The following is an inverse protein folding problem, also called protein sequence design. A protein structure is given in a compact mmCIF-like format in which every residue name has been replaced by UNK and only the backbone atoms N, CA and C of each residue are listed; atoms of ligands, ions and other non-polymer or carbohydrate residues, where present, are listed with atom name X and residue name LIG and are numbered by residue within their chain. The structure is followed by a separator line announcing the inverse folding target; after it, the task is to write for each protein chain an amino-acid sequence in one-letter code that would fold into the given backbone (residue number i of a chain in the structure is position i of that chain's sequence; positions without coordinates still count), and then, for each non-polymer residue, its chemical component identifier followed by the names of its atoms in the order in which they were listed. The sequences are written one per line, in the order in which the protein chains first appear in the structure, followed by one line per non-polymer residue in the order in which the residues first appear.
data_IF_206004793125
#
_entry.id   IF_206004793125
#
_cell.length_a   1.000
_cell.length_b   1.000
_cell.length_c   1.000
_cell.angle_alpha   90.00
_cell.angle_beta   90.00
_cell.angle_gamma   90.00
#
_symmetry.space_group_name_H-M   'P 1'
#
loop_
_entity.id
_entity.type
_entity.pdbx_description
1 polymer ?
2 non-polymer ?
3 non-polymer ?
4 water ?
#
# COMPACT_ATOMS: atom_id res chain seq x y z
N UNK A 9 -20.80 5.31 33.89
CA UNK A 9 -20.89 3.88 33.62
C UNK A 9 -19.50 3.23 33.64
N UNK A 10 -19.45 1.92 33.92
CA UNK A 10 -18.20 1.14 33.95
C UNK A 10 -17.79 0.71 32.53
N UNK A 11 -18.76 0.71 31.59
CA UNK A 11 -18.55 0.32 30.18
C UNK A 11 -17.57 1.25 29.44
N UNK A 12 -17.59 2.59 29.73
CA UNK A 12 -16.69 3.61 29.12
C UNK A 12 -15.22 3.20 29.30
N UNK A 13 -14.89 2.67 30.50
CA UNK A 13 -13.58 2.18 30.93
C UNK A 13 -13.26 0.87 30.17
N UNK A 14 -14.20 -0.11 30.17
CA UNK A 14 -14.05 -1.40 29.48
C UNK A 14 -13.90 -1.26 27.94
N UNK A 15 -14.60 -0.27 27.36
CA UNK A 15 -14.57 0.06 25.93
C UNK A 15 -13.32 0.92 25.60
N UNK A 16 -12.66 1.43 26.64
CA UNK A 16 -11.43 2.25 26.60
C UNK A 16 -11.36 3.39 25.61
N UNK A 17 -12.53 3.90 25.16
CA UNK A 17 -12.52 5.02 24.20
C UNK A 17 -12.22 6.36 24.90
N UNK A 18 -12.46 6.40 26.23
CA UNK A 18 -12.13 7.56 27.05
C UNK A 18 -10.61 7.61 27.18
N UNK A 19 -9.96 6.45 27.32
CA UNK A 19 -8.50 6.32 27.37
C UNK A 19 -7.83 6.76 26.06
N UNK A 20 -8.53 6.63 24.92
CA UNK A 20 -8.01 7.07 23.62
C UNK A 20 -7.97 8.60 23.64
N UNK A 21 -9.01 9.22 24.20
CA UNK A 21 -9.17 10.67 24.28
C UNK A 21 -8.18 11.35 25.21
N UNK A 22 -7.74 10.64 26.27
CA UNK A 22 -6.77 11.14 27.24
C UNK A 22 -5.32 11.00 26.72
N UNK A 23 -5.06 9.93 25.95
CA UNK A 23 -3.73 9.59 25.42
C UNK A 23 -3.83 9.36 23.91
N UNK A 24 -4.26 10.35 23.10
CA UNK A 24 -4.37 10.08 21.65
C UNK A 24 -3.09 9.73 20.91
N UNK A 25 -1.89 10.31 21.31
CA UNK A 25 -0.63 10.07 20.60
C UNK A 25 -0.15 8.61 20.65
N UNK A 26 -0.69 7.84 21.59
CA UNK A 26 -0.45 6.42 21.76
C UNK A 26 -1.10 5.63 20.60
N UNK A 27 -2.10 6.26 19.94
CA UNK A 27 -2.86 5.67 18.85
C UNK A 27 -2.57 6.28 17.48
N UNK A 28 -2.36 7.60 17.42
CA UNK A 28 -2.20 8.28 16.14
C UNK A 28 -0.86 9.02 16.00
N UNK A 29 0.04 8.85 16.99
CA UNK A 29 1.38 9.43 17.00
C UNK A 29 1.51 10.83 17.56
N UNK A 30 0.49 11.66 17.37
CA UNK A 30 0.44 13.05 17.81
C UNK A 30 -0.89 13.70 17.52
N UNK A 31 -1.06 14.96 17.89
CA UNK A 31 -2.30 15.69 17.63
C UNK A 31 -2.11 16.86 16.64
N UNK A 32 -1.08 16.75 15.80
CA UNK A 32 -0.82 17.73 14.75
C UNK A 32 -1.34 17.21 13.41
N UNK A 33 -0.85 17.78 12.31
CA UNK A 33 -1.19 17.44 10.90
C UNK A 33 -1.12 15.90 10.65
N UNK A 34 -0.02 15.24 11.06
CA UNK A 34 0.17 13.79 10.85
C UNK A 34 -0.83 12.92 11.59
N UNK A 35 -1.08 13.23 12.87
CA UNK A 35 -2.10 12.51 13.64
C UNK A 35 -3.50 12.69 13.05
N UNK A 36 -3.83 13.91 12.59
CA UNK A 36 -5.11 14.23 11.95
C UNK A 36 -5.29 13.31 10.69
N UNK A 37 -4.25 13.20 9.88
CA UNK A 37 -4.29 12.37 8.67
C UNK A 37 -4.21 10.89 8.95
N UNK A 38 -3.73 10.49 10.15
CA UNK A 38 -3.74 9.07 10.49
C UNK A 38 -5.18 8.62 10.70
N UNK A 39 -6.10 9.55 11.07
CA UNK A 39 -7.52 9.19 11.18
C UNK A 39 -8.04 8.79 9.78
N UNK A 40 -7.62 9.54 8.77
CA UNK A 40 -8.01 9.24 7.40
C UNK A 40 -7.45 7.89 6.95
N UNK A 41 -6.14 7.67 7.14
CA UNK A 41 -5.45 6.45 6.71
C UNK A 41 -6.03 5.22 7.36
N UNK A 42 -6.45 5.31 8.63
CA UNK A 42 -7.07 4.21 9.33
C UNK A 42 -8.42 3.81 8.68
N UNK A 43 -9.27 4.81 8.35
CA UNK A 43 -10.58 4.53 7.75
C UNK A 43 -10.37 3.93 6.39
N UNK A 44 -9.45 4.52 5.61
CA UNK A 44 -9.11 4.03 4.29
C UNK A 44 -8.59 2.60 4.36
N UNK A 45 -7.68 2.29 5.35
CA UNK A 45 -7.13 0.94 5.54
C UNK A 45 -8.21 -0.11 5.72
N UNK A 46 -9.31 0.23 6.44
CA UNK A 46 -10.44 -0.68 6.63
C UNK A 46 -11.20 -0.90 5.31
N UNK A 47 -11.39 0.17 4.51
CA UNK A 47 -12.03 0.08 3.18
C UNK A 47 -11.12 -0.72 2.17
N UNK A 48 -9.79 -0.53 2.27
CA UNK A 48 -8.78 -1.21 1.44
C UNK A 48 -8.75 -2.75 1.73
N UNK A 49 -8.85 -3.15 3.01
CA UNK A 49 -8.85 -4.54 3.44
C UNK A 49 -10.01 -5.30 2.79
N UNK A 50 -11.13 -4.57 2.57
CA UNK A 50 -12.33 -5.08 1.90
C UNK A 50 -12.06 -5.32 0.40
N UNK A 51 -11.16 -4.50 -0.21
CA UNK A 51 -10.75 -4.66 -1.61
C UNK A 51 -9.80 -5.86 -1.70
N UNK A 52 -8.86 -5.97 -0.73
CA UNK A 52 -7.89 -7.06 -0.61
C UNK A 52 -8.59 -8.40 -0.43
N UNK A 53 -9.72 -8.41 0.31
CA UNK A 53 -10.59 -9.60 0.54
C UNK A 53 -11.30 -10.04 -0.76
N UNK A 54 -11.36 -9.12 -1.73
CA UNK A 54 -11.92 -9.36 -3.06
C UNK A 54 -13.36 -8.94 -3.20
N UNK A 55 -13.85 -8.04 -2.33
CA UNK A 55 -15.26 -7.65 -2.38
C UNK A 55 -15.45 -6.25 -2.91
N UNK A 56 -14.65 -5.28 -2.40
CA UNK A 56 -14.74 -3.92 -2.89
C UNK A 56 -13.84 -3.77 -4.11
N UNK A 57 -14.35 -3.14 -5.18
CA UNK A 57 -13.60 -2.88 -6.41
C UNK A 57 -13.31 -1.39 -6.57
N UNK A 58 -14.15 -0.52 -5.94
CA UNK A 58 -13.90 0.92 -5.96
C UNK A 58 -14.13 1.57 -4.59
N UNK A 59 -13.27 2.55 -4.29
CA UNK A 59 -13.31 3.32 -3.06
C UNK A 59 -13.45 4.78 -3.37
N UNK A 60 -14.40 5.44 -2.68
CA UNK A 60 -14.59 6.88 -2.75
C UNK A 60 -14.05 7.53 -1.46
N UNK A 61 -13.31 8.64 -1.62
CA UNK A 61 -12.82 9.49 -0.54
C UNK A 61 -13.31 10.87 -0.90
N UNK A 62 -14.19 11.42 -0.08
CA UNK A 62 -14.79 12.71 -0.37
C UNK A 62 -14.55 13.70 0.74
N UNK A 63 -13.93 14.83 0.40
CA UNK A 63 -13.70 15.88 1.39
C UNK A 63 -14.90 16.78 1.28
N UNK A 64 -15.73 16.80 2.34
CA UNK A 64 -16.99 17.52 2.39
C UNK A 64 -16.82 19.01 2.64
N UNK A 65 -17.82 19.78 2.20
CA UNK A 65 -17.94 21.25 2.32
C UNK A 65 -17.71 21.72 3.78
N UNK A 66 -18.12 20.90 4.78
CA UNK A 66 -17.99 21.24 6.20
C UNK A 66 -16.64 20.84 6.82
N UNK A 67 -15.77 20.24 6.04
CA UNK A 67 -14.47 19.78 6.52
C UNK A 67 -14.49 18.33 6.97
N UNK A 68 -15.66 17.69 6.93
CA UNK A 68 -15.76 16.27 7.28
C UNK A 68 -15.26 15.40 6.11
N UNK A 69 -14.97 14.15 6.39
CA UNK A 69 -14.46 13.25 5.38
C UNK A 69 -15.35 12.03 5.27
N UNK A 70 -15.69 11.66 4.05
CA UNK A 70 -16.46 10.47 3.76
C UNK A 70 -15.52 9.48 3.06
N UNK A 71 -15.53 8.23 3.48
CA UNK A 71 -14.84 7.10 2.88
C UNK A 71 -15.93 6.06 2.61
N UNK A 72 -16.04 5.62 1.36
CA UNK A 72 -17.07 4.69 0.96
C UNK A 72 -16.50 3.62 0.06
N UNK A 73 -16.95 2.38 0.23
CA UNK A 73 -16.58 1.28 -0.65
C UNK A 73 -17.83 0.56 -1.17
N UNK A 74 -17.67 -0.29 -2.17
CA UNK A 74 -18.76 -1.10 -2.73
C UNK A 74 -18.56 -2.56 -2.32
N UNK A 75 -18.01 -2.77 -1.12
CA UNK A 75 -17.74 -4.08 -0.57
C UNK A 75 -18.97 -4.75 0.00
N UNK A 76 -18.78 -5.61 1.01
CA UNK A 76 -19.87 -6.38 1.65
C UNK A 76 -20.75 -5.57 2.56
N UNK A 77 -20.19 -4.49 3.13
CA UNK A 77 -20.88 -3.67 4.11
C UNK A 77 -20.62 -4.26 5.47
N UNK A 78 -20.21 -3.44 6.44
CA UNK A 78 -19.90 -3.93 7.80
C UNK A 78 -21.09 -4.78 8.34
N UNK A 79 -20.89 -6.04 8.81
CA UNK A 79 -22.03 -6.82 9.33
C UNK A 79 -22.84 -6.03 10.36
N UNK A 80 -24.17 -6.00 10.20
CA UNK A 80 -25.14 -5.30 11.06
C UNK A 80 -25.78 -6.29 12.04
N UNK A 81 -25.47 -7.58 11.82
CA UNK A 81 -25.96 -8.72 12.60
C UNK A 81 -25.57 -8.57 14.08
N UNK A 82 -26.55 -8.81 14.98
CA UNK A 82 -26.42 -8.71 16.43
C UNK A 82 -25.37 -9.71 16.96
N UNK A 83 -24.28 -9.21 17.61
CA UNK A 83 -23.27 -10.09 18.21
C UNK A 83 -23.85 -10.61 19.54
N UNK A 84 -23.96 -11.95 19.74
CA UNK A 84 -24.62 -12.48 20.96
C UNK A 84 -23.96 -12.10 22.29
N UNK A 85 -22.62 -12.25 22.39
CA UNK A 85 -21.82 -11.93 23.58
C UNK A 85 -22.09 -10.51 24.14
N UNK A 86 -22.04 -9.48 23.26
CA UNK A 86 -22.24 -8.05 23.56
C UNK A 86 -23.70 -7.59 23.55
N UNK A 87 -24.54 -8.27 22.76
CA UNK A 87 -25.95 -7.94 22.61
C UNK A 87 -26.17 -6.64 21.86
N UNK A 88 -25.23 -6.32 20.96
CA UNK A 88 -25.25 -5.09 20.16
C UNK A 88 -24.87 -5.46 18.73
N UNK A 89 -25.39 -4.74 17.69
CA UNK A 89 -24.97 -5.05 16.31
C UNK A 89 -23.45 -5.03 16.13
N UNK A 90 -22.91 -5.83 15.19
CA UNK A 90 -21.47 -5.88 14.95
C UNK A 90 -20.86 -4.50 14.65
N UNK A 91 -21.52 -3.67 13.79
CA UNK A 91 -21.09 -2.30 13.44
C UNK A 91 -20.90 -1.45 14.69
N UNK A 92 -21.83 -1.55 15.64
CA UNK A 92 -21.73 -0.78 16.88
C UNK A 92 -20.51 -1.23 17.66
N UNK A 93 -20.34 -2.56 17.87
CA UNK A 93 -19.22 -3.14 18.61
C UNK A 93 -17.89 -2.66 18.01
N UNK A 94 -17.74 -2.79 16.68
CA UNK A 94 -16.50 -2.44 15.96
C UNK A 94 -16.11 -0.96 16.19
N UNK A 95 -17.11 -0.06 16.24
CA UNK A 95 -16.83 1.37 16.41
C UNK A 95 -16.73 1.85 17.86
N UNK A 96 -17.18 1.06 18.82
CA UNK A 96 -17.22 1.52 20.20
C UNK A 96 -16.24 0.79 21.09
N UNK A 97 -15.61 -0.28 20.58
CA UNK A 97 -14.72 -1.09 21.40
C UNK A 97 -13.29 -1.19 20.89
N UNK A 98 -12.36 -0.86 21.78
CA UNK A 98 -10.91 -0.97 21.56
C UNK A 98 -10.46 -2.42 21.80
N UNK A 99 -10.89 -3.01 22.96
CA UNK A 99 -10.54 -4.34 23.48
C UNK A 99 -11.02 -5.55 22.65
N UNK A 100 -11.80 -5.31 21.57
CA UNK A 100 -12.29 -6.37 20.68
C UNK A 100 -11.77 -6.17 19.26
N UNK A 117 -12.77 -3.99 16.17
CA UNK A 117 -12.14 -3.05 15.24
C UNK A 117 -11.46 -1.90 15.96
N UNK A 118 -10.16 -2.09 16.30
CA UNK A 118 -9.33 -1.11 17.03
C UNK A 118 -9.28 0.25 16.30
N UNK A 119 -8.90 0.21 15.04
CA UNK A 119 -8.79 1.41 14.22
C UNK A 119 -10.04 2.24 14.13
N UNK A 120 -11.18 1.61 13.74
CA UNK A 120 -12.49 2.29 13.60
C UNK A 120 -12.89 2.99 14.92
N UNK A 121 -12.71 2.31 16.06
CA UNK A 121 -13.06 2.84 17.39
C UNK A 121 -12.19 4.07 17.80
N UNK A 122 -10.89 4.08 17.44
CA UNK A 122 -9.96 5.19 17.68
C UNK A 122 -10.46 6.45 16.91
N UNK A 123 -10.92 6.25 15.65
CA UNK A 123 -11.46 7.33 14.82
C UNK A 123 -12.71 7.91 15.47
N UNK A 124 -13.66 7.04 15.92
CA UNK A 124 -14.87 7.41 16.63
C UNK A 124 -14.52 8.25 17.90
N UNK A 125 -13.67 7.70 18.79
CA UNK A 125 -13.22 8.37 20.01
C UNK A 125 -12.66 9.78 19.75
N UNK A 126 -11.92 9.96 18.64
CA UNK A 126 -11.24 11.22 18.32
C UNK A 126 -11.95 12.12 17.30
N UNK A 127 -13.22 11.81 17.03
CA UNK A 127 -14.01 12.60 16.10
C UNK A 127 -15.20 13.19 16.86
N UNK A 128 -15.51 14.45 16.56
CA UNK A 128 -16.66 15.17 17.13
C UNK A 128 -17.91 14.40 16.74
N UNK A 129 -17.91 13.81 15.56
CA UNK A 129 -19.02 12.96 15.13
C UNK A 129 -18.56 12.03 14.03
N UNK A 130 -19.25 10.87 13.95
CA UNK A 130 -19.05 9.80 12.99
C UNK A 130 -20.41 9.21 12.58
N UNK A 131 -20.64 9.09 11.29
CA UNK A 131 -21.86 8.50 10.77
C UNK A 131 -21.45 7.28 9.97
N UNK A 132 -21.91 6.09 10.39
CA UNK A 132 -21.61 4.83 9.70
C UNK A 132 -22.87 4.32 8.99
N UNK A 133 -22.81 4.24 7.67
CA UNK A 133 -23.92 3.73 6.88
C UNK A 133 -23.56 2.42 6.22
N UNK A 134 -24.45 1.44 6.29
CA UNK A 134 -24.18 0.10 5.74
C UNK A 134 -25.30 -0.32 4.78
N UNK A 135 -24.93 -0.61 3.53
CA UNK A 135 -25.87 -1.13 2.51
C UNK A 135 -25.60 -2.64 2.52
N UNK A 136 -26.56 -3.42 3.04
CA UNK A 136 -26.42 -4.88 3.20
C UNK A 136 -27.82 -5.55 3.27
N UNK A 137 -27.92 -6.77 2.68
CA UNK A 137 -29.13 -7.60 2.61
C UNK A 137 -30.37 -6.77 2.20
N UNK A 138 -30.22 -6.02 1.10
CA UNK A 138 -31.24 -5.15 0.52
C UNK A 138 -31.71 -3.98 1.38
N UNK A 139 -30.95 -3.63 2.44
CA UNK A 139 -31.30 -2.56 3.38
C UNK A 139 -30.19 -1.52 3.55
N UNK A 140 -30.58 -0.25 3.80
CA UNK A 140 -29.71 0.88 4.09
C UNK A 140 -29.82 1.20 5.59
N UNK A 141 -28.78 0.82 6.35
CA UNK A 141 -28.65 1.03 7.79
C UNK A 141 -27.84 2.29 8.09
N UNK A 142 -28.10 2.89 9.26
CA UNK A 142 -27.36 4.07 9.72
C UNK A 142 -27.22 4.04 11.24
N UNK A 143 -26.00 4.33 11.68
CA UNK A 143 -25.60 4.44 13.08
C UNK A 143 -24.76 5.72 13.21
N UNK A 144 -24.97 6.48 14.28
CA UNK A 144 -24.17 7.70 14.48
C UNK A 144 -23.57 7.71 15.86
N UNK A 145 -22.39 8.36 15.94
CA UNK A 145 -21.58 8.48 17.15
C UNK A 145 -21.03 9.89 17.32
N UNK A 146 -20.58 10.17 18.52
CA UNK A 146 -19.89 11.39 18.88
C UNK A 146 -18.93 11.07 20.01
N UNK A 147 -17.64 11.34 19.75
CA UNK A 147 -16.54 11.17 20.70
C UNK A 147 -16.55 9.80 21.37
N UNK A 148 -16.83 8.74 20.60
CA UNK A 148 -16.87 7.38 21.13
C UNK A 148 -18.23 6.83 21.49
N UNK A 149 -19.22 7.69 21.75
CA UNK A 149 -20.57 7.29 22.19
C UNK A 149 -21.63 7.29 21.08
N UNK A 150 -22.60 6.35 21.14
CA UNK A 150 -23.71 6.27 20.21
C UNK A 150 -24.65 7.48 20.42
N UNK A 151 -24.96 8.22 19.33
CA UNK A 151 -25.90 9.34 19.40
C UNK A 151 -27.22 8.93 18.73
N UNK A 152 -27.13 7.95 17.78
CA UNK A 152 -28.22 7.36 17.02
C UNK A 152 -27.95 5.85 16.90
N UNK A 153 -28.71 4.97 17.60
CA UNK A 153 -28.46 3.52 17.46
C UNK A 153 -28.78 3.01 16.07
N UNK A 154 -28.22 1.85 15.69
CA UNK A 154 -28.46 1.27 14.37
C UNK A 154 -29.95 1.22 14.01
N UNK A 155 -30.26 1.69 12.78
CA UNK A 155 -31.63 1.64 12.27
C UNK A 155 -31.67 1.67 10.75
N UNK A 156 -32.66 0.95 10.18
CA UNK A 156 -32.91 0.90 8.75
C UNK A 156 -33.53 2.25 8.38
N UNK A 157 -32.88 2.99 7.49
CA UNK A 157 -33.33 4.32 7.05
C UNK A 157 -34.06 4.25 5.70
N UNK A 158 -33.97 3.08 5.07
CA UNK A 158 -34.59 2.80 3.79
C UNK A 158 -34.06 1.54 3.14
N UNK A 159 -34.54 1.27 1.93
CA UNK A 159 -34.13 0.11 1.15
C UNK A 159 -32.89 0.48 0.32
N UNK A 160 -31.99 -0.49 0.14
CA UNK A 160 -30.80 -0.29 -0.68
C UNK A 160 -31.11 -0.86 -2.09
N UNK A 161 -30.56 -0.30 -3.20
CA UNK A 161 -30.81 -0.91 -4.53
C UNK A 161 -30.46 -2.40 -4.52
N UNK A 162 -31.25 -3.21 -5.24
CA UNK A 162 -31.13 -4.69 -5.31
C UNK A 162 -29.71 -5.24 -5.16
N UNK A 163 -28.77 -4.76 -5.98
CA UNK A 163 -27.39 -5.21 -5.94
C UNK A 163 -26.40 -4.31 -5.23
N UNK A 164 -26.87 -3.37 -4.40
CA UNK A 164 -25.97 -2.44 -3.71
C UNK A 164 -25.54 -2.91 -2.33
N UNK A 165 -24.24 -3.15 -2.19
CA UNK A 165 -23.63 -3.53 -0.92
C UNK A 165 -22.45 -2.58 -0.69
N UNK A 166 -22.10 -2.31 0.57
CA UNK A 166 -20.99 -1.43 0.91
C UNK A 166 -21.12 -0.70 2.23
N UNK A 167 -20.12 0.13 2.52
CA UNK A 167 -20.02 0.90 3.75
C UNK A 167 -19.71 2.33 3.36
N UNK A 168 -20.33 3.30 4.06
CA UNK A 168 -20.11 4.74 3.89
C UNK A 168 -19.86 5.32 5.29
N UNK A 169 -18.63 5.73 5.55
CA UNK A 169 -18.25 6.27 6.86
C UNK A 169 -17.92 7.74 6.67
N UNK A 170 -18.56 8.62 7.44
CA UNK A 170 -18.30 10.05 7.40
C UNK A 170 -17.92 10.45 8.79
N UNK A 171 -16.85 11.24 8.93
CA UNK A 171 -16.36 11.64 10.25
C UNK A 171 -15.72 13.00 10.22
N UNK A 172 -15.77 13.64 11.36
CA UNK A 172 -15.22 14.98 11.53
C UNK A 172 -14.29 14.93 12.76
N UNK A 173 -12.95 14.95 12.56
CA UNK A 173 -12.00 14.93 13.70
C UNK A 173 -12.32 16.03 14.69
N UNK A 174 -12.19 15.68 15.96
CA UNK A 174 -12.58 16.53 17.07
C UNK A 174 -11.71 17.78 17.24
N UNK A 175 -12.28 19.02 17.05
CA UNK A 175 -11.51 20.27 17.29
C UNK A 175 -11.05 20.40 18.74
N UNK A 176 -11.71 19.69 19.69
CA UNK A 176 -11.30 19.72 21.10
C UNK A 176 -9.99 18.94 21.29
N UNK A 177 -9.59 18.16 20.29
CA UNK A 177 -8.33 17.40 20.27
C UNK A 177 -7.33 18.04 19.29
N UNK A 178 -7.81 18.41 18.08
CA UNK A 178 -6.92 18.92 17.02
C UNK A 178 -6.94 20.39 16.74
N UNK A 179 -7.76 21.16 17.46
CA UNK A 179 -7.82 22.60 17.23
C UNK A 179 -8.45 22.93 15.90
N UNK A 180 -7.81 23.81 15.15
CA UNK A 180 -8.27 24.32 13.85
C UNK A 180 -7.75 23.54 12.64
N UNK A 181 -7.10 22.36 12.83
CA UNK A 181 -6.59 21.56 11.70
C UNK A 181 -7.64 21.09 10.77
N UNK A 182 -7.27 20.94 9.50
CA UNK A 182 -8.16 20.48 8.46
C UNK A 182 -7.43 19.47 7.56
N UNK A 183 -8.18 18.67 6.77
CA UNK A 183 -7.54 17.72 5.87
C UNK A 183 -6.80 18.43 4.77
N UNK A 184 -5.70 17.83 4.38
CA UNK A 184 -4.86 18.32 3.33
C UNK A 184 -5.10 17.46 2.09
N UNK A 185 -5.74 18.06 1.03
CA UNK A 185 -6.03 17.28 -0.20
C UNK A 185 -4.79 16.65 -0.86
N UNK A 186 -3.59 17.32 -0.80
CA UNK A 186 -2.37 16.74 -1.41
C UNK A 186 -1.92 15.47 -0.65
N UNK A 187 -2.10 15.45 0.67
CA UNK A 187 -1.80 14.25 1.48
C UNK A 187 -2.79 13.14 1.19
N UNK A 188 -4.08 13.48 1.00
CA UNK A 188 -5.08 12.47 0.64
C UNK A 188 -4.73 11.88 -0.73
N UNK A 189 -4.48 12.76 -1.73
CA UNK A 189 -4.13 12.39 -3.10
C UNK A 189 -2.91 11.46 -3.17
N UNK A 190 -1.83 11.77 -2.40
CA UNK A 190 -0.59 10.95 -2.34
C UNK A 190 -0.88 9.54 -1.87
N UNK A 191 -1.71 9.40 -0.84
CA UNK A 191 -2.04 8.08 -0.31
C UNK A 191 -2.90 7.30 -1.30
N UNK A 192 -3.89 7.94 -1.92
CA UNK A 192 -4.73 7.26 -2.88
C UNK A 192 -3.94 6.76 -4.09
N UNK A 193 -2.96 7.58 -4.60
CA UNK A 193 -2.08 7.24 -5.72
C UNK A 193 -1.26 6.00 -5.38
N UNK A 194 -0.71 5.98 -4.15
CA UNK A 194 0.11 4.87 -3.63
C UNK A 194 -0.71 3.58 -3.56
N UNK A 195 -1.93 3.69 -3.01
CA UNK A 195 -2.86 2.57 -2.86
C UNK A 195 -3.22 2.04 -4.25
N UNK A 196 -3.57 2.92 -5.22
CA UNK A 196 -3.91 2.47 -6.60
C UNK A 196 -2.81 1.67 -7.28
N UNK A 197 -1.52 1.92 -6.93
CA UNK A 197 -0.36 1.16 -7.44
C UNK A 197 -0.15 -0.11 -6.62
N UNK A 198 -0.42 -0.07 -5.29
CA UNK A 198 -0.18 -1.25 -4.44
C UNK A 198 -1.27 -2.33 -4.58
N UNK A 199 -2.48 -1.93 -5.02
CA UNK A 199 -3.67 -2.78 -5.21
C UNK A 199 -4.10 -2.62 -6.68
N UNK A 200 -3.40 -3.33 -7.59
CA UNK A 200 -3.60 -3.29 -9.04
C UNK A 200 -5.05 -3.50 -9.43
N UNK A 201 -5.60 -2.52 -10.16
CA UNK A 201 -6.98 -2.52 -10.63
C UNK A 201 -8.00 -1.88 -9.70
N UNK A 202 -7.62 -1.55 -8.44
CA UNK A 202 -8.57 -0.91 -7.52
C UNK A 202 -8.75 0.53 -7.95
N UNK A 203 -10.01 0.98 -8.08
CA UNK A 203 -10.30 2.35 -8.46
C UNK A 203 -10.56 3.16 -7.18
N UNK A 204 -9.83 4.26 -7.03
CA UNK A 204 -10.03 5.13 -5.89
C UNK A 204 -10.38 6.49 -6.43
N UNK A 205 -11.49 7.04 -5.96
CA UNK A 205 -11.97 8.34 -6.46
C UNK A 205 -11.83 9.38 -5.35
N UNK A 206 -11.28 10.56 -5.70
CA UNK A 206 -11.14 11.65 -4.75
C UNK A 206 -11.96 12.85 -5.22
N UNK A 207 -12.94 13.25 -4.39
CA UNK A 207 -13.79 14.41 -4.68
C UNK A 207 -13.51 15.44 -3.61
N UNK A 208 -12.92 16.56 -4.02
CA UNK A 208 -12.63 17.65 -3.08
C UNK A 208 -13.78 18.65 -3.19
N UNK A 209 -14.75 18.55 -2.27
CA UNK A 209 -15.93 19.42 -2.24
C UNK A 209 -15.71 20.62 -1.36
N UNK A 210 -14.45 21.02 -1.24
CA UNK A 210 -14.08 22.25 -0.56
C UNK A 210 -13.42 23.17 -1.58
N UNK A 211 -12.68 22.60 -2.55
CA UNK A 211 -11.95 23.37 -3.57
C UNK A 211 -12.48 23.15 -4.98
N UNK A 212 -13.13 22.02 -5.22
CA UNK A 212 -13.75 21.71 -6.50
C UNK A 212 -13.06 20.79 -7.48
N UNK A 213 -12.05 20.04 -7.03
CA UNK A 213 -11.34 19.12 -7.91
C UNK A 213 -11.88 17.71 -7.73
N UNK A 214 -11.79 16.89 -8.79
CA UNK A 214 -12.23 15.51 -8.76
C UNK A 214 -11.22 14.68 -9.53
N UNK A 215 -10.54 13.74 -8.84
CA UNK A 215 -9.49 12.93 -9.47
C UNK A 215 -9.76 11.42 -9.35
N UNK A 216 -9.36 10.66 -10.37
CA UNK A 216 -9.47 9.19 -10.34
C UNK A 216 -8.06 8.60 -10.25
N UNK A 217 -7.90 7.53 -9.46
CA UNK A 217 -6.64 6.80 -9.26
C UNK A 217 -6.96 5.34 -9.55
N UNK A 218 -6.59 4.89 -10.76
CA UNK A 218 -6.79 3.52 -11.20
C UNK A 218 -5.66 3.12 -12.13
N UNK A 219 -4.96 2.04 -11.77
CA UNK A 219 -3.85 1.55 -12.55
C UNK A 219 -3.78 0.03 -12.50
N UNK A 220 -4.21 -0.62 -13.60
CA UNK A 220 -4.21 -2.08 -13.71
C UNK A 220 -2.77 -2.64 -13.79
N UNK A 221 -1.82 -1.74 -14.12
CA UNK A 221 -0.39 -2.01 -14.15
C UNK A 221 0.24 -2.19 -12.77
N UNK A 222 -0.42 -1.69 -11.73
CA UNK A 222 0.05 -1.83 -10.34
C UNK A 222 1.46 -1.34 -10.07
N UNK A 223 2.26 -2.18 -9.38
CA UNK A 223 3.67 -1.91 -9.00
C UNK A 223 4.59 -1.70 -10.23
N UNK A 224 4.18 -2.19 -11.43
CA UNK A 224 4.94 -2.03 -12.68
C UNK A 224 4.75 -0.60 -13.18
N UNK A 225 3.50 -0.10 -13.17
CA UNK A 225 3.21 1.29 -13.50
C UNK A 225 3.86 2.25 -12.51
N UNK A 226 4.03 1.81 -11.24
CA UNK A 226 4.65 2.57 -10.13
C UNK A 226 6.14 2.70 -10.47
N UNK A 227 6.77 1.57 -10.88
CA UNK A 227 8.18 1.54 -11.27
C UNK A 227 8.43 2.50 -12.44
N UNK A 228 7.53 2.52 -13.48
CA UNK A 228 7.63 3.47 -14.60
C UNK A 228 7.48 4.93 -14.14
N UNK A 229 6.54 5.19 -13.20
CA UNK A 229 6.34 6.57 -12.68
C UNK A 229 7.60 7.05 -11.92
N UNK A 230 8.29 6.13 -11.25
CA UNK A 230 9.51 6.39 -10.48
C UNK A 230 10.65 6.84 -11.45
N UNK A 231 10.59 6.36 -12.72
CA UNK A 231 11.56 6.68 -13.76
C UNK A 231 11.19 7.92 -14.59
N UNK A 232 10.15 8.69 -14.18
CA UNK A 232 9.77 9.92 -14.90
C UNK A 232 10.97 10.89 -15.08
N UNK A 233 11.15 11.38 -16.31
CA UNK A 233 12.23 12.29 -16.70
C UNK A 233 13.43 11.56 -17.25
N UNK A 234 13.47 10.26 -17.04
CA UNK A 234 14.57 9.39 -17.49
C UNK A 234 14.33 8.85 -18.89
N UNK A 235 15.43 8.58 -19.60
CA UNK A 235 15.41 7.89 -20.87
C UNK A 235 15.20 6.39 -20.55
N UNK A 236 14.12 5.79 -21.07
CA UNK A 236 13.84 4.39 -20.81
C UNK A 236 14.56 3.48 -21.78
N UNK A 237 15.09 2.34 -21.26
CA UNK A 237 15.68 1.31 -22.09
C UNK A 237 14.52 0.65 -22.88
N UNK A 238 13.35 0.49 -22.22
CA UNK A 238 12.10 -0.04 -22.82
C UNK A 238 10.93 0.63 -22.13
N UNK A 239 9.86 0.87 -22.90
CA UNK A 239 8.69 1.63 -22.48
C UNK A 239 7.70 0.89 -21.56
N UNK A 240 7.51 -0.42 -21.75
CA UNK A 240 6.54 -1.20 -20.97
C UNK A 240 7.16 -1.91 -19.77
N UNK A 241 6.71 -1.58 -18.52
CA UNK A 241 7.29 -2.24 -17.34
C UNK A 241 6.81 -3.69 -17.17
N UNK A 242 7.56 -4.49 -16.42
CA UNK A 242 7.25 -5.89 -16.16
C UNK A 242 6.66 -6.04 -14.77
N UNK A 243 5.79 -7.02 -14.63
CA UNK A 243 5.14 -7.33 -13.37
C UNK A 243 5.32 -8.81 -12.96
N UNK A 244 5.88 -9.02 -11.76
CA UNK A 244 6.08 -10.34 -11.15
C UNK A 244 5.09 -10.43 -9.98
N UNK A 245 4.34 -11.54 -9.90
CA UNK A 245 3.38 -11.78 -8.82
C UNK A 245 3.44 -13.26 -8.44
N UNK A 246 3.30 -13.57 -7.15
CA UNK A 246 3.27 -14.93 -6.64
C UNK A 246 3.28 -14.99 -5.12
N UNK A 247 2.97 -16.19 -4.57
CA UNK A 247 2.91 -16.47 -3.14
C UNK A 247 3.78 -17.70 -2.79
N UNK A 248 4.60 -17.57 -1.74
CA UNK A 248 5.44 -18.64 -1.20
C UNK A 248 5.29 -18.67 0.32
N UNK A 249 4.58 -19.68 0.81
CA UNK A 249 4.27 -19.87 2.22
C UNK A 249 3.25 -18.86 2.71
N UNK A 250 3.59 -18.16 3.81
CA UNK A 250 2.78 -17.12 4.41
C UNK A 250 3.11 -15.73 3.83
N UNK A 251 4.12 -15.66 2.92
CA UNK A 251 4.56 -14.40 2.32
C UNK A 251 4.11 -14.27 0.86
N UNK A 252 3.35 -13.20 0.57
CA UNK A 252 2.86 -12.85 -0.76
C UNK A 252 3.86 -11.81 -1.37
N UNK A 253 4.34 -12.04 -2.62
CA UNK A 253 5.34 -11.22 -3.30
C UNK A 253 4.80 -10.53 -4.58
N UNK A 254 5.06 -9.22 -4.71
CA UNK A 254 4.68 -8.44 -5.90
C UNK A 254 5.86 -7.52 -6.32
N UNK A 255 6.32 -7.62 -7.59
CA UNK A 255 7.47 -6.84 -8.07
C UNK A 255 7.18 -6.22 -9.44
N UNK A 256 7.39 -4.92 -9.53
CA UNK A 256 7.26 -4.17 -10.77
C UNK A 256 8.61 -3.57 -11.12
N UNK A 257 8.98 -3.60 -12.42
CA UNK A 257 10.26 -3.02 -12.82
C UNK A 257 10.37 -2.66 -14.28
N UNK A 258 11.34 -1.79 -14.56
CA UNK A 258 11.79 -1.48 -15.91
C UNK A 258 13.21 -0.95 -15.78
N UNK A 259 13.83 -0.68 -16.93
CA UNK A 259 15.18 -0.15 -16.92
C UNK A 259 15.22 1.19 -17.59
N UNK A 260 16.13 2.02 -17.12
CA UNK A 260 16.37 3.28 -17.77
C UNK A 260 17.71 3.11 -18.51
N UNK A 261 18.15 4.17 -19.16
CA UNK A 261 19.46 4.22 -19.81
C UNK A 261 20.53 4.78 -18.84
N UNK A 262 20.14 5.02 -17.58
CA UNK A 262 21.03 5.57 -16.56
C UNK A 262 21.82 4.48 -15.84
N UNK A 263 22.73 4.89 -14.93
CA UNK A 263 23.55 3.89 -14.24
C UNK A 263 23.16 3.67 -12.76
N UNK A 264 22.18 4.42 -12.26
CA UNK A 264 21.72 4.23 -10.89
C UNK A 264 20.61 3.17 -10.87
N UNK A 265 20.42 2.56 -9.71
CA UNK A 265 19.33 1.62 -9.46
C UNK A 265 18.42 2.29 -8.40
N UNK A 266 17.11 2.22 -8.59
CA UNK A 266 16.15 2.81 -7.62
C UNK A 266 15.12 1.77 -7.26
N UNK A 267 15.18 1.26 -6.02
CA UNK A 267 14.28 0.21 -5.54
C UNK A 267 13.47 0.67 -4.31
N UNK A 268 12.17 0.88 -4.53
CA UNK A 268 11.23 1.23 -3.47
C UNK A 268 10.71 -0.08 -2.87
N UNK A 269 10.71 -0.23 -1.52
CA UNK A 269 10.22 -1.45 -0.88
C UNK A 269 9.08 -1.16 0.09
N UNK A 270 8.08 -2.07 0.09
CA UNK A 270 6.88 -2.02 0.90
C UNK A 270 6.69 -3.36 1.57
N UNK A 271 6.14 -3.32 2.77
CA UNK A 271 5.72 -4.47 3.58
C UNK A 271 4.33 -4.10 4.12
N UNK A 272 3.30 -4.87 3.72
CA UNK A 272 1.89 -4.70 4.09
C UNK A 272 1.35 -3.27 3.86
N UNK A 273 1.59 -2.72 2.63
CA UNK A 273 1.13 -1.41 2.12
C UNK A 273 1.81 -0.17 2.78
N UNK A 274 2.83 -0.37 3.63
CA UNK A 274 3.54 0.77 4.24
C UNK A 274 5.01 0.81 3.75
N UNK A 275 5.54 2.00 3.37
CA UNK A 275 6.93 2.05 2.88
C UNK A 275 7.99 1.63 3.91
N UNK A 276 8.92 0.76 3.50
CA UNK A 276 10.04 0.29 4.31
C UNK A 276 11.33 1.00 3.78
N UNK A 277 11.55 2.29 4.19
CA UNK A 277 12.68 3.12 3.76
C UNK A 277 14.09 2.50 3.95
N UNK A 278 14.29 1.68 4.99
CA UNK A 278 15.58 1.05 5.30
C UNK A 278 15.72 -0.38 4.75
N UNK A 279 14.83 -0.75 3.84
CA UNK A 279 14.82 -2.06 3.19
C UNK A 279 14.56 -3.22 4.13
N UNK A 280 15.45 -4.22 4.06
CA UNK A 280 15.37 -5.43 4.86
C UNK A 280 15.58 -6.71 4.07
N UNK A 281 15.02 -7.83 4.59
CA UNK A 281 15.16 -9.14 3.95
C UNK A 281 14.43 -9.23 2.59
N UNK A 282 13.41 -8.40 2.33
CA UNK A 282 12.72 -8.42 1.03
C UNK A 282 13.59 -7.74 -0.05
N UNK A 283 14.28 -6.62 0.30
CA UNK A 283 15.20 -5.92 -0.61
C UNK A 283 16.42 -6.81 -0.93
N UNK A 284 17.07 -7.39 0.12
CA UNK A 284 18.22 -8.28 0.00
C UNK A 284 17.93 -9.45 -0.97
N UNK A 285 16.80 -10.14 -0.76
CA UNK A 285 16.31 -11.27 -1.56
C UNK A 285 16.00 -10.84 -3.00
N UNK A 286 15.38 -9.65 -3.19
CA UNK A 286 15.07 -9.16 -4.53
C UNK A 286 16.34 -8.98 -5.35
N UNK A 287 17.34 -8.29 -4.77
CA UNK A 287 18.64 -8.01 -5.37
C UNK A 287 19.39 -9.29 -5.71
N UNK A 288 19.44 -10.27 -4.76
CA UNK A 288 20.08 -11.57 -4.98
C UNK A 288 19.36 -12.32 -6.08
N UNK A 289 18.01 -12.51 -5.97
CA UNK A 289 17.25 -13.29 -6.97
C UNK A 289 17.32 -12.66 -8.35
N UNK A 290 17.20 -11.32 -8.41
CA UNK A 290 17.31 -10.60 -9.66
C UNK A 290 18.64 -10.87 -10.34
N UNK A 291 19.75 -10.67 -9.62
CA UNK A 291 21.12 -10.90 -10.12
C UNK A 291 21.34 -12.33 -10.56
N UNK A 292 20.90 -13.30 -9.75
CA UNK A 292 21.00 -14.74 -10.04
C UNK A 292 20.24 -15.09 -11.31
N UNK A 293 18.98 -14.61 -11.43
CA UNK A 293 18.15 -14.88 -12.62
C UNK A 293 18.76 -14.30 -13.91
N UNK A 294 19.31 -13.07 -13.85
CA UNK A 294 19.96 -12.44 -15.02
C UNK A 294 21.22 -13.20 -15.45
N UNK A 295 22.07 -13.57 -14.47
CA UNK A 295 23.29 -14.36 -14.66
C UNK A 295 22.95 -15.71 -15.28
N UNK A 296 21.94 -16.42 -14.70
CA UNK A 296 21.50 -17.74 -15.17
C UNK A 296 20.99 -17.69 -16.61
N UNK A 297 20.20 -16.67 -16.95
CA UNK A 297 19.69 -16.50 -18.31
C UNK A 297 20.83 -16.28 -19.30
N UNK A 298 21.77 -15.36 -18.99
CA UNK A 298 22.92 -15.05 -19.85
C UNK A 298 23.75 -16.29 -20.18
N UNK A 299 23.98 -17.17 -19.16
CA UNK A 299 24.70 -18.45 -19.27
C UNK A 299 23.99 -19.38 -20.28
N UNK A 300 22.68 -19.58 -20.07
CA UNK A 300 21.78 -20.40 -20.89
C UNK A 300 21.59 -19.81 -22.32
N UNK A 301 21.61 -18.47 -22.48
CA UNK A 301 21.41 -17.79 -23.76
C UNK A 301 22.72 -17.58 -24.56
N UNK A 302 23.85 -17.86 -23.91
CA UNK A 302 25.19 -17.69 -24.48
C UNK A 302 25.58 -16.23 -24.65
N UNK A 303 25.04 -15.35 -23.78
CA UNK A 303 25.28 -13.89 -23.80
C UNK A 303 26.60 -13.53 -23.14
N UNK A 304 26.99 -14.35 -22.16
CA UNK A 304 28.23 -14.18 -21.41
C UNK A 304 29.44 -14.51 -22.29
N UNK A 305 30.52 -13.72 -22.14
CA UNK A 305 31.77 -13.96 -22.86
C UNK A 305 32.69 -14.75 -21.93
N UNK A 306 33.51 -15.64 -22.52
CA UNK A 306 34.46 -16.51 -21.80
C UNK A 306 35.50 -15.66 -21.05
N UNK A 307 36.27 -14.85 -21.79
CA UNK A 307 37.29 -13.98 -21.20
C UNK A 307 36.79 -12.52 -21.08
N UNK A 308 37.64 -11.63 -20.59
CA UNK A 308 37.30 -10.22 -20.41
C UNK A 308 36.58 -9.93 -19.10
N UNK A 309 36.06 -8.69 -18.90
CA UNK A 309 35.38 -8.38 -17.64
C UNK A 309 33.95 -8.92 -17.54
N UNK A 310 33.66 -9.67 -16.46
CA UNK A 310 32.35 -10.26 -16.17
C UNK A 310 31.49 -9.36 -15.25
N UNK A 311 30.23 -9.01 -15.63
CA UNK A 311 29.38 -8.18 -14.74
C UNK A 311 29.18 -8.78 -13.35
N UNK A 312 29.55 -8.01 -12.32
CA UNK A 312 29.45 -8.43 -10.91
C UNK A 312 28.12 -7.98 -10.29
N UNK A 313 28.17 -7.58 -9.02
CA UNK A 313 27.04 -7.13 -8.20
C UNK A 313 26.22 -6.01 -8.79
N UNK A 314 26.62 -4.75 -8.47
CA UNK A 314 25.98 -3.51 -8.92
C UNK A 314 25.80 -3.43 -10.43
N UNK A 315 26.76 -3.97 -11.21
CA UNK A 315 26.72 -4.00 -12.66
C UNK A 315 25.39 -4.56 -13.16
N UNK A 316 24.91 -5.65 -12.52
CA UNK A 316 23.69 -6.36 -12.87
C UNK A 316 22.42 -5.64 -12.50
N UNK A 317 22.52 -4.52 -11.73
CA UNK A 317 21.39 -3.70 -11.28
C UNK A 317 21.34 -2.31 -11.92
N UNK A 318 22.38 -1.91 -12.69
CA UNK A 318 22.43 -0.57 -13.29
C UNK A 318 21.21 -0.26 -14.14
N UNK A 319 20.59 0.89 -13.87
CA UNK A 319 19.40 1.34 -14.59
C UNK A 319 18.10 0.73 -14.13
N UNK A 320 18.15 -0.21 -13.16
CA UNK A 320 16.96 -0.88 -12.65
C UNK A 320 16.09 0.00 -11.73
N UNK A 321 14.84 0.20 -12.14
CA UNK A 321 13.87 0.94 -11.34
C UNK A 321 12.79 -0.09 -11.00
N UNK A 322 12.71 -0.46 -9.71
CA UNK A 322 11.80 -1.50 -9.24
C UNK A 322 11.04 -1.13 -7.97
N UNK A 323 9.85 -1.73 -7.79
CA UNK A 323 8.99 -1.62 -6.61
C UNK A 323 8.77 -3.07 -6.10
N UNK A 324 9.21 -3.35 -4.86
CA UNK A 324 9.06 -4.66 -4.17
C UNK A 324 8.04 -4.49 -3.04
N UNK A 325 6.88 -5.17 -3.17
CA UNK A 325 5.74 -5.11 -2.25
C UNK A 325 5.35 -6.52 -1.74
N UNK A 326 5.53 -6.75 -0.42
CA UNK A 326 5.27 -8.01 0.28
C UNK A 326 4.16 -7.92 1.35
N UNK A 327 3.60 -9.08 1.72
CA UNK A 327 2.57 -9.24 2.75
C UNK A 327 2.97 -10.41 3.68
N UNK A 328 3.15 -10.14 4.98
CA UNK A 328 3.58 -11.08 6.02
C UNK A 328 2.66 -11.05 7.25
N UNK A 329 2.49 -12.18 7.99
CA UNK A 329 1.65 -12.12 9.21
C UNK A 329 2.29 -11.44 10.42
N UNK A 330 3.57 -11.73 10.75
CA UNK A 330 4.27 -11.15 11.90
C UNK A 330 5.60 -10.50 11.48
N UNK A 331 5.57 -9.25 10.95
CA UNK A 331 6.83 -8.65 10.49
C UNK A 331 7.68 -8.05 11.60
N UNK A 332 9.00 -8.30 11.55
CA UNK A 332 10.00 -7.84 12.53
C UNK A 332 10.84 -6.72 11.96
N UNK A 333 10.92 -5.58 12.68
CA UNK A 333 11.63 -4.39 12.27
C UNK A 333 12.49 -3.75 13.35
N UNK A 334 13.48 -2.95 12.92
CA UNK A 334 14.31 -2.13 13.81
C UNK A 334 13.75 -0.71 13.72
N UNK A 335 13.28 -0.18 14.85
CA UNK A 335 12.69 1.16 14.92
C UNK A 335 11.30 1.22 14.34
N UNK A 339 10.81 0.25 9.27
CA UNK A 339 12.12 0.69 8.81
C UNK A 339 12.82 -0.35 7.95
N UNK A 340 13.55 -1.27 8.62
CA UNK A 340 14.27 -2.39 8.02
C UNK A 340 13.51 -3.66 8.42
N UNK A 341 13.48 -4.69 7.54
CA UNK A 341 12.76 -5.93 7.81
C UNK A 341 13.73 -7.10 8.09
N UNK A 342 13.52 -7.86 9.20
CA UNK A 342 14.42 -8.94 9.63
C UNK A 342 13.95 -10.38 9.26
N UNK A 343 12.64 -10.60 8.99
CA UNK A 343 12.01 -11.90 8.67
C UNK A 343 12.77 -12.75 7.64
N UNK A 344 13.50 -13.84 8.03
CA UNK A 344 14.19 -14.66 7.02
C UNK A 344 13.24 -15.38 6.05
N UNK A 345 11.93 -15.42 6.39
CA UNK A 345 10.86 -16.01 5.56
C UNK A 345 10.66 -15.12 4.34
N UNK A 346 10.69 -13.77 4.55
CA UNK A 346 10.52 -12.77 3.50
C UNK A 346 11.63 -12.88 2.46
N UNK A 347 12.87 -13.11 2.92
CA UNK A 347 14.03 -13.37 2.07
C UNK A 347 13.89 -14.61 1.20
N UNK A 348 13.24 -15.67 1.75
CA UNK A 348 13.03 -16.92 1.03
C UNK A 348 11.97 -16.77 -0.07
N UNK A 349 10.82 -16.13 0.26
CA UNK A 349 9.68 -15.94 -0.63
C UNK A 349 9.95 -15.01 -1.81
N UNK A 350 10.64 -13.86 -1.55
CA UNK A 350 10.99 -12.90 -2.62
C UNK A 350 11.94 -13.62 -3.59
N UNK A 351 12.95 -14.30 -3.04
CA UNK A 351 13.92 -15.09 -3.77
C UNK A 351 13.33 -16.11 -4.72
N UNK A 352 12.44 -16.99 -4.23
CA UNK A 352 11.78 -18.04 -5.02
C UNK A 352 10.88 -17.51 -6.13
N UNK A 353 9.97 -16.55 -5.80
CA UNK A 353 9.02 -15.95 -6.75
C UNK A 353 9.74 -15.15 -7.87
N UNK A 354 10.75 -14.35 -7.51
CA UNK A 354 11.44 -13.47 -8.45
C UNK A 354 12.32 -14.29 -9.41
N UNK A 355 13.28 -15.10 -8.87
CA UNK A 355 14.17 -15.95 -9.68
C UNK A 355 13.40 -16.66 -10.79
N UNK A 356 12.37 -17.46 -10.41
CA UNK A 356 11.50 -18.24 -11.27
C UNK A 356 10.79 -17.44 -12.37
N UNK A 357 9.96 -16.45 -12.01
CA UNK A 357 9.25 -15.60 -12.97
C UNK A 357 10.19 -14.72 -13.85
N UNK A 358 11.32 -14.26 -13.31
CA UNK A 358 12.24 -13.43 -14.09
C UNK A 358 12.90 -14.23 -15.19
N UNK A 359 13.27 -15.50 -14.91
CA UNK A 359 13.84 -16.41 -15.91
C UNK A 359 12.89 -16.52 -17.12
N UNK A 360 11.59 -16.63 -16.83
CA UNK A 360 10.54 -16.73 -17.84
C UNK A 360 10.42 -15.44 -18.65
N UNK A 361 10.45 -14.26 -17.95
CA UNK A 361 10.35 -12.93 -18.57
C UNK A 361 11.44 -12.76 -19.61
N UNK A 362 12.71 -12.97 -19.18
CA UNK A 362 13.91 -12.85 -20.02
C UNK A 362 13.78 -13.74 -21.27
N UNK A 363 13.37 -15.01 -21.08
CA UNK A 363 13.11 -15.98 -22.13
C UNK A 363 12.00 -15.49 -23.09
N UNK A 364 10.91 -14.91 -22.55
CA UNK A 364 9.80 -14.39 -23.35
C UNK A 364 10.14 -13.09 -24.08
N UNK A 365 11.14 -12.33 -23.56
CA UNK A 365 11.53 -11.05 -24.13
C UNK A 365 13.06 -11.05 -24.31
N UNK A 366 13.60 -11.89 -25.27
CA UNK A 366 15.06 -11.97 -25.42
C UNK A 366 15.71 -10.68 -25.89
N UNK A 367 15.00 -9.84 -26.66
CA UNK A 367 15.59 -8.58 -27.14
C UNK A 367 15.86 -7.68 -25.92
N UNK A 368 14.88 -7.56 -25.00
CA UNK A 368 15.01 -6.77 -23.77
C UNK A 368 16.09 -7.43 -22.90
N UNK A 369 15.96 -8.77 -22.70
CA UNK A 369 16.89 -9.57 -21.88
C UNK A 369 18.36 -9.32 -22.30
N UNK A 370 18.61 -9.33 -23.64
CA UNK A 370 19.92 -9.10 -24.24
C UNK A 370 20.36 -7.64 -24.03
N UNK A 371 19.45 -6.67 -24.24
CA UNK A 371 19.73 -5.24 -24.00
C UNK A 371 20.14 -5.01 -22.52
N UNK A 372 19.39 -5.60 -21.57
CA UNK A 372 19.63 -5.51 -20.13
C UNK A 372 21.00 -6.12 -19.78
N UNK A 373 21.30 -7.36 -20.26
CA UNK A 373 22.61 -7.96 -19.97
C UNK A 373 23.78 -7.17 -20.57
N UNK A 374 23.64 -6.68 -21.84
CA UNK A 374 24.63 -5.85 -22.55
C UNK A 374 24.99 -4.65 -21.70
N UNK A 375 23.96 -3.98 -21.10
CA UNK A 375 24.14 -2.81 -20.21
C UNK A 375 25.09 -3.20 -19.08
N UNK A 376 24.86 -4.38 -18.44
CA UNK A 376 25.66 -4.89 -17.32
C UNK A 376 27.10 -5.15 -17.79
N UNK A 377 27.25 -5.76 -18.99
CA UNK A 377 28.56 -6.01 -19.61
C UNK A 377 29.33 -4.73 -19.87
N UNK A 378 28.66 -3.70 -20.45
CA UNK A 378 29.27 -2.37 -20.72
C UNK A 378 29.74 -1.65 -19.45
N UNK A 379 29.00 -1.80 -18.32
CA UNK A 379 29.40 -1.21 -17.03
C UNK A 379 30.72 -1.85 -16.59
N UNK A 380 30.81 -3.20 -16.65
CA UNK A 380 32.03 -3.97 -16.31
C UNK A 380 33.23 -3.59 -17.22
N UNK A 381 32.97 -3.39 -18.52
CA UNK A 381 33.96 -3.00 -19.53
C UNK A 381 34.51 -1.62 -19.25
N UNK A 382 33.62 -0.64 -18.96
CA UNK A 382 34.01 0.73 -18.65
C UNK A 382 34.88 0.77 -17.39
N UNK A 383 34.60 -0.08 -16.38
CA UNK A 383 35.37 -0.13 -15.12
C UNK A 383 36.76 -0.73 -15.38
N UNK A 384 36.80 -1.78 -16.22
CA UNK A 384 38.05 -2.42 -16.65
C UNK A 384 38.86 -1.41 -17.48
N UNK A 385 38.18 -0.61 -18.35
CA UNK A 385 38.87 0.42 -19.15
C UNK A 385 39.44 1.49 -18.22
N UNK A 386 38.66 1.92 -17.20
CA UNK A 386 39.06 2.90 -16.18
C UNK A 386 40.28 2.39 -15.37
N UNK A 387 40.28 1.08 -15.03
CA UNK A 387 41.39 0.45 -14.29
C UNK A 387 42.71 0.56 -15.10
N UNK A 388 42.64 0.28 -16.41
CA UNK A 388 43.79 0.34 -17.32
C UNK A 388 44.30 1.77 -17.47
N UNK A 389 43.38 2.76 -17.60
CA UNK A 389 43.70 4.19 -17.70
C UNK A 389 44.44 4.71 -16.45
N UNK A 390 44.24 4.04 -15.30
CA UNK A 390 44.86 4.35 -14.01
C UNK A 390 46.37 4.03 -14.02
N UNK A 391 46.79 3.01 -14.84
CA UNK A 391 48.18 2.60 -15.02
C UNK A 391 48.97 3.72 -15.71
N UNK A 392 48.32 4.42 -16.66
CA UNK A 392 48.86 5.56 -17.41
C UNK A 392 49.04 6.79 -16.51
N UNK A 393 48.17 6.92 -15.46
CA UNK A 393 48.08 7.96 -14.42
C UNK A 393 48.28 9.40 -15.02
#
# INVERSE_FOLDING_TARGET
GPHMSYDASAIRVLKGLEGVRHRPAMYIGGTGVEGYHHLFKEILDNAVDEALAGYATEILVRLNEDGSLTVEDNGRGIPVDLMPEEGKPAVEVIYTTLHSGGKFEQGAYKVSGGLHGVGASVVNALSEWTVVEVFREGKHHRIAFSRGEVTEPLRVVGEAPRGKTGTRVTFKPDPEIFGNLRFDPSKIRARLREVAYLVAGLKLVFQDRQHGKEEVFLDKGGVASFAKALAEGEDLLYEKPFLIRGTHGEVEVEVGFLHTQGYNAEILTYANMIPTRDGGTHLTAFKSAYSRALNQYAKKAGLNKEKGPQPTGDDLLEGLYAVVSVKLPNPQFEGQTKGKLLNPEAGTAVGQVVYERLLEILEENPRIAKAVYEKALRAAQAREAARKARELV
#
